data_IF_835795468783
#
_entry.id   IF_835795468783
#
_cell.length_a   1.000
_cell.length_b   1.000
_cell.length_c   1.000
_cell.angle_alpha   90.00
_cell.angle_beta   90.00
_cell.angle_gamma   90.00
#
_symmetry.space_group_name_H-M   'P 1'
#
loop_
_entity.id
_entity.type
_entity.pdbx_description
1 polymer ?
#
# COMPACT_ATOMS: atom_id res chain seq x y z
N UNK A 1 0.65 26.23 9.94
CA UNK A 1 1.06 25.23 9.18
C UNK A 1 0.23 24.76 8.07
N UNK A 2 -1.06 24.12 8.47
CA UNK A 2 -2.37 23.39 7.01
C UNK A 2 -2.53 25.05 6.21
N UNK A 3 -2.85 26.21 6.44
CA UNK A 3 -3.26 27.40 5.44
C UNK A 3 -1.85 27.39 4.61
N UNK A 4 -0.20 27.30 5.23
CA UNK A 4 0.58 28.07 4.30
C UNK A 4 0.62 26.36 3.12
N UNK A 5 0.20 25.33 3.69
CA UNK A 5 0.43 24.28 2.76
C UNK A 5 -1.14 24.24 1.49
N UNK A 6 -1.88 24.80 1.84
CA UNK A 6 -2.95 25.19 0.87
C UNK A 6 -2.49 26.13 0.42
N UNK A 7 -2.08 27.17 0.66
CA UNK A 7 -1.89 28.39 -0.31
C UNK A 7 -0.11 27.95 -1.26
N UNK A 8 0.74 27.45 -0.69
CA UNK A 8 1.63 27.29 -1.20
C UNK A 8 1.56 25.92 -2.72
N UNK A 9 0.58 24.99 -2.45
CA UNK A 9 0.07 24.44 -3.25
C UNK A 9 -1.27 24.82 -4.36
N UNK A 10 -1.74 25.64 -4.30
CA UNK A 10 -2.39 27.18 -5.04
C UNK A 10 -1.68 27.30 -5.59
N UNK A 11 -0.83 28.01 -5.43
CA UNK A 11 0.27 28.69 -5.88
C UNK A 11 0.96 27.53 -6.98
N UNK A 12 1.64 26.09 -6.65
CA UNK A 12 2.04 24.60 -7.29
C UNK A 12 1.32 24.56 -8.54
N UNK A 13 -0.45 24.81 -8.50
CA UNK A 13 -0.88 24.48 -9.60
C UNK A 13 -1.30 25.72 -10.40
N UNK A 14 -0.77 27.06 -10.12
CA UNK A 14 -1.09 27.85 -11.12
C UNK A 14 -2.15 29.07 -10.44
N UNK A 15 -2.80 28.55 -9.57
CA UNK A 15 -3.71 29.61 -8.95
C UNK A 15 -3.74 30.07 -7.96
N UNK A 16 -3.09 31.20 -7.55
CA UNK A 16 -2.43 31.34 -6.69
C UNK A 16 -3.41 32.53 -5.75
N UNK A 17 -4.21 33.18 -6.66
CA UNK A 17 -5.75 33.56 -5.93
C UNK A 17 -6.67 33.00 -5.50
N UNK A 18 -6.39 31.29 -5.89
CA UNK A 18 -7.63 30.36 -4.79
C UNK A 18 -7.45 30.46 -3.41
N UNK A 19 -8.66 30.47 -3.44
CA UNK A 19 -9.03 29.83 -1.04
C UNK A 19 -9.44 28.32 -1.29
N UNK A 20 -8.65 27.15 -2.35
CA UNK A 20 -9.10 25.86 -2.24
C UNK A 20 -8.68 25.72 -0.85
N UNK A 21 -9.58 24.90 -0.20
CA UNK A 21 -8.64 23.87 0.77
C UNK A 21 -8.18 22.64 0.25
N UNK A 22 -7.25 22.03 0.82
CA UNK A 22 -6.62 20.61 0.03
C UNK A 22 -6.69 20.17 1.77
N UNK A 23 -6.05 20.38 2.58
CA UNK A 23 -5.75 19.70 4.00
C UNK A 23 -7.02 19.58 4.47
N UNK A 24 -7.54 18.44 4.88
CA UNK A 24 -8.69 17.71 5.72
C UNK A 24 -8.62 18.33 7.58
N UNK A 25 -7.52 17.72 7.75
CA UNK A 25 -7.13 17.87 9.29
C UNK A 25 -5.09 17.50 9.57
N UNK A 26 -4.84 18.16 10.42
CA UNK A 26 -3.43 17.52 10.74
C UNK A 26 -3.69 16.74 12.16
N UNK A 27 -3.19 15.61 12.60
CA UNK A 27 -2.97 15.38 14.03
C UNK A 27 -1.19 14.92 14.23
N UNK A 28 -1.02 15.37 15.73
CA UNK A 28 0.34 15.02 16.29
C UNK A 28 0.05 13.51 16.54
N UNK A 29 1.04 12.50 16.40
CA UNK A 29 0.90 11.22 16.35
C UNK A 29 2.39 10.58 17.13
N UNK A 30 2.87 9.62 17.58
CA UNK A 30 3.82 9.15 18.21
C UNK A 30 4.15 7.69 17.68
N UNK A 31 5.23 7.69 16.83
CA UNK A 31 5.74 6.97 15.99
C UNK A 31 6.83 6.08 16.06
N UNK A 32 7.33 5.19 15.21
CA UNK A 32 8.92 4.65 15.52
C UNK A 32 9.49 4.31 13.79
N UNK A 33 10.64 5.61 13.87
CA UNK A 33 10.87 5.78 12.49
C UNK A 33 11.16 4.15 11.74
N UNK A 34 11.09 3.79 10.84
CA UNK A 34 11.58 2.40 10.49
C UNK A 34 13.15 2.47 9.77
N UNK A 35 13.52 3.28 8.89
CA UNK A 35 15.18 3.91 8.84
C UNK A 35 16.23 4.12 9.64
N UNK A 36 16.54 3.12 10.13
CA UNK A 36 17.88 2.96 11.34
C UNK A 36 16.97 2.52 12.63
N UNK A 37 17.84 2.31 13.22
CA UNK A 37 18.20 2.07 14.99
C UNK A 37 17.13 3.20 15.49
N UNK A 38 16.10 3.38 16.17
CA UNK A 38 15.80 4.61 16.99
C UNK A 38 15.69 3.76 18.42
N UNK A 39 15.48 3.90 19.71
CA UNK A 39 15.04 2.86 20.88
C UNK A 39 14.24 3.54 21.08
N UNK A 40 13.52 5.10 21.08
CA UNK A 40 12.57 5.68 21.26
C UNK A 40 11.75 5.92 20.27
N UNK A 41 10.68 6.14 21.04
CA UNK A 41 9.41 6.44 19.86
C UNK A 41 9.52 8.29 19.02
N UNK A 42 9.09 8.56 18.45
CA UNK A 42 9.46 10.37 17.97
C UNK A 42 7.54 10.63 17.45
N UNK A 43 7.72 12.05 17.73
CA UNK A 43 6.57 12.91 17.21
C UNK A 43 6.75 12.98 15.50
N UNK A 44 5.11 13.27 15.06
CA UNK A 44 4.67 13.13 13.91
C UNK A 44 4.02 14.07 13.75
N UNK A 45 3.51 14.48 12.46
CA UNK A 45 2.05 15.04 12.23
C UNK A 45 1.63 14.43 10.83
N UNK A 46 0.45 13.74 11.18
CA UNK A 46 -0.28 12.65 9.88
C UNK A 46 -1.07 14.11 9.45
N UNK A 47 -1.48 14.21 8.25
CA UNK A 47 -1.84 15.11 7.64
C UNK A 47 -2.56 14.69 6.44
N UNK A 48 -4.07 14.95 6.91
CA UNK A 48 -5.04 14.22 5.69
C UNK A 48 -5.04 15.65 4.66
N UNK A 49 -5.50 14.57 3.66
CA UNK A 49 -5.61 15.52 2.41
C UNK A 49 -7.29 15.07 1.89
N UNK A 50 -7.69 15.95 1.31
CA UNK A 50 -9.61 15.58 0.16
C UNK A 50 -8.99 14.82 -0.77
N UNK A 51 -7.73 15.02 -1.32
CA UNK A 51 -7.36 14.36 -2.66
C UNK A 51 -6.04 14.00 -2.79
N UNK A 52 -6.64 12.24 -3.11
CA UNK A 52 -4.85 11.48 -2.57
C UNK A 52 -4.42 11.99 -3.45
N UNK A 53 -4.32 12.27 -4.79
CA UNK A 53 -3.71 12.99 -6.05
C UNK A 53 -2.75 14.17 -5.94
N UNK A 54 -3.10 14.88 -5.03
CA UNK A 54 -2.10 15.95 -4.52
C UNK A 54 -0.66 15.48 -3.66
N UNK A 55 -0.98 14.14 -2.95
CA UNK A 55 0.14 13.62 -1.50
C UNK A 55 1.51 13.41 -1.91
N UNK A 56 1.88 13.77 -3.24
CA UNK A 56 2.84 13.78 -4.16
C UNK A 56 3.84 14.89 -4.34
N UNK A 57 2.97 15.53 -4.68
CA UNK A 57 3.29 17.05 -5.10
C UNK A 57 3.45 17.93 -3.77
N UNK A 58 2.68 17.53 -2.11
CA UNK A 58 2.43 18.12 -1.02
C UNK A 58 3.35 17.79 -0.48
N UNK A 59 4.49 16.56 -1.04
CA UNK A 59 5.08 16.09 0.03
C UNK A 59 6.92 16.75 -0.84
N UNK A 60 6.84 16.71 -2.08
CA UNK A 60 7.78 17.55 -3.03
C UNK A 60 8.19 19.11 -2.07
N UNK A 61 6.78 20.08 -2.18
CA UNK A 61 6.71 21.11 -1.63
C UNK A 61 7.31 21.21 0.08
N UNK A 62 7.05 19.90 0.75
CA UNK A 62 7.77 20.34 2.35
C UNK A 62 8.61 19.96 2.17
N UNK A 63 9.54 18.79 1.54
CA UNK A 63 11.40 18.82 1.03
C UNK A 63 11.66 19.86 0.36
N UNK A 64 10.74 20.40 -0.51
CA UNK A 64 11.50 21.55 -0.71
C UNK A 64 11.79 22.66 -0.14
N UNK A 65 11.63 22.84 1.09
CA UNK A 65 11.19 24.04 2.15
C UNK A 65 9.99 25.13 1.68
N UNK A 66 9.31 24.93 0.67
CA UNK A 66 8.48 25.59 -0.01
C UNK A 66 7.13 26.19 1.51
N UNK A 67 7.12 25.36 2.45
CA UNK A 67 6.29 25.49 3.27
C UNK A 67 6.41 25.75 4.42
N UNK A 68 6.57 27.31 5.23
CA UNK A 68 7.37 27.47 6.29
C UNK A 68 8.30 27.85 6.61
N UNK A 69 9.53 27.80 5.00
CA UNK A 69 11.19 28.19 4.75
C UNK A 69 11.85 27.58 5.69
N UNK A 70 11.01 25.72 6.25
CA UNK A 70 12.17 24.97 6.45
C UNK A 70 11.49 23.43 5.54
N UNK A 71 12.80 22.72 5.41
CA UNK A 71 12.69 21.44 5.12
C UNK A 71 12.18 20.29 6.01
N UNK A 72 10.92 19.55 5.75
CA UNK A 72 10.40 18.53 6.01
C UNK A 72 10.77 17.46 5.33
N UNK A 73 11.03 16.28 6.12
CA UNK A 73 10.95 14.45 5.63
C UNK A 73 9.87 14.01 5.18
N UNK A 74 9.39 14.01 4.53
CA UNK A 74 7.70 13.23 4.16
C UNK A 74 8.26 11.76 4.10
N UNK A 75 7.66 11.50 5.29
CA UNK A 75 7.13 9.69 5.75
C UNK A 75 5.86 9.26 4.93
N UNK A 76 6.38 8.20 4.51
CA UNK A 76 5.03 7.26 3.93
C UNK A 76 4.58 7.87 2.47
N UNK A 77 4.40 8.99 1.55
CA UNK A 77 4.12 9.39 0.85
C UNK A 77 4.44 8.43 -0.12
N UNK A 78 4.70 7.80 -0.52
CA UNK A 78 5.27 6.95 -1.67
C UNK A 78 4.25 6.09 -1.77
N UNK A 79 3.19 5.64 -0.96
CA UNK A 79 2.68 4.17 -0.54
C UNK A 79 1.17 5.24 -1.64
N UNK A 80 0.82 4.24 -2.60
CA UNK A 80 -0.78 5.02 -3.35
C UNK A 80 -1.74 4.43 -2.35
N UNK A 81 -2.70 5.76 -2.76
CA UNK A 81 -3.74 5.69 -1.18
C UNK A 81 -4.62 4.64 -1.23
N UNK A 82 -4.62 3.68 -2.61
CA UNK A 82 -5.62 2.52 -2.11
C UNK A 82 -4.81 1.36 -1.32
N UNK A 83 -3.69 0.93 -1.93
CA UNK A 83 -3.06 0.39 -0.90
C UNK A 83 -3.17 0.58 0.95
N UNK A 84 -2.59 1.89 1.03
CA UNK A 84 -3.09 2.54 2.59
C UNK A 84 -4.21 2.36 3.03
N UNK A 85 -5.35 2.10 2.04
CA UNK A 85 -7.03 1.98 2.35
C UNK A 85 -6.99 0.49 3.12
N UNK A 86 -6.03 -0.37 2.36
CA UNK A 86 -5.84 -1.90 2.03
C UNK A 86 -5.56 -2.54 3.33
N UNK A 87 -4.03 -1.81 3.55
CA UNK A 87 -3.60 -1.81 4.75
C UNK A 87 -4.29 -1.36 6.33
N UNK A 88 -5.05 -0.19 6.16
CA UNK A 88 -5.07 0.34 7.15
C UNK A 88 -6.76 -0.30 7.80
N UNK A 89 -6.99 -1.28 7.00
CA UNK A 89 -8.22 -1.90 7.09
C UNK A 89 -8.36 -3.32 7.14
N UNK A 90 -7.06 -3.85 6.89
CA UNK A 90 -6.58 -5.43 6.71
C UNK A 90 -7.37 -5.44 5.74
N UNK A 91 -7.50 -5.32 4.17
CA UNK A 91 -7.99 -5.58 3.09
C UNK A 91 -7.17 -6.71 2.20
N UNK A 92 -7.60 -8.05 1.40
CA UNK A 92 -6.57 -8.33 0.41
C UNK A 92 -7.68 -8.23 -0.53
N UNK A 93 -6.72 -8.83 -1.31
CA UNK A 93 -7.27 -9.15 -2.55
C UNK A 93 -7.63 -9.96 -2.83
N UNK A 94 -8.83 -10.71 -4.04
CA UNK A 94 -9.66 -11.48 -3.63
C UNK A 94 -10.15 -12.36 -2.98
N UNK A 95 -10.10 -11.45 -1.50
CA UNK A 95 -10.97 -11.76 0.40
C UNK A 95 -12.04 -11.50 0.48
N UNK A 96 -12.68 -11.80 1.57
CA UNK A 96 -13.86 -11.20 1.94
C UNK A 96 -13.53 -10.11 2.87
N UNK A 97 -15.04 -9.20 1.89
CA UNK A 97 -15.12 -8.02 2.91
C UNK A 97 -15.85 -8.53 4.04
N UNK A 98 -15.89 -8.13 5.25
CA UNK A 98 -16.91 -8.17 6.39
C UNK A 98 -17.12 -6.78 6.44
N UNK A 99 -18.33 -6.69 6.46
CA UNK A 99 -19.23 -5.77 6.52
C UNK A 99 -19.78 -5.25 7.42
N UNK A 100 -20.42 -4.44 8.82
CA UNK A 100 -21.26 -4.76 9.93
C UNK A 100 -22.61 -4.09 9.41
N UNK A 101 -22.61 -3.10 8.14
CA UNK A 101 -23.74 -2.09 7.40
C UNK A 101 -23.54 -2.56 6.39
N UNK A 102 -24.26 -1.72 5.12
CA UNK A 102 -24.40 -1.49 3.89
C UNK A 102 -25.97 -0.94 3.29
N UNK A 103 -26.12 0.04 3.08
CA UNK A 103 -26.73 0.64 2.14
C UNK A 103 -27.17 0.38 0.75
N UNK A 104 -28.06 0.14 0.20
CA UNK A 104 -28.78 -0.12 -1.27
C UNK A 104 -28.77 1.23 -2.00
N UNK A 105 -28.23 1.40 -3.37
CA UNK A 105 -28.89 1.98 -4.27
C UNK A 105 -29.57 1.44 -4.82
N UNK A 106 -30.82 2.59 -5.40
CA UNK A 106 -31.75 2.26 -6.43
C UNK A 106 -31.71 2.10 -7.76
N UNK A 107 -31.81 0.94 -8.54
CA UNK A 107 -32.37 1.57 -9.79
C UNK A 107 -32.71 2.88 -10.07
N UNK A 108 -32.86 3.62 -10.70
CA UNK A 108 -33.80 4.37 -11.22
C UNK A 108 -34.55 4.05 -12.43
N UNK A 109 -36.21 3.87 -11.95
CA UNK A 109 -37.21 3.44 -12.69
C UNK A 109 -37.27 4.67 -13.56
N UNK A 110 -36.27 4.12 -14.84
CA UNK A 110 -36.29 4.78 -15.82
C UNK A 110 -37.96 4.38 -16.62
N UNK A 111 -38.52 5.70 -16.28
CA UNK A 111 -39.62 5.54 -16.97
C UNK A 111 -40.43 5.68 -18.12
N UNK A 112 -40.17 4.29 -18.94
CA UNK A 112 -40.64 3.36 -19.98
C UNK A 112 -41.77 3.10 -19.14
N UNK A 113 -42.73 3.94 -19.38
CA UNK A 113 -44.32 3.80 -18.99
C UNK A 113 -44.91 2.37 -20.15
N UNK A 114 -44.07 1.16 -20.09
CA UNK A 114 -44.69 0.05 -20.55
C UNK A 114 -45.29 -0.48 -19.52
N UNK A 115 -46.45 -0.35 -18.99
CA UNK A 115 -46.93 -1.27 -18.48
C UNK A 115 -47.16 -2.58 -19.25
N UNK A 116 -46.56 -3.31 -19.15
CA UNK A 116 -47.22 -4.90 -19.72
C UNK A 116 -46.90 -5.56 -18.18
N UNK A 117 -47.99 -5.62 -17.55
CA UNK A 117 -48.37 -6.46 -16.42
C UNK A 117 -48.01 -7.92 -17.37
N UNK A 118 -46.71 -8.47 -17.15
CA UNK A 118 -46.89 -9.76 -17.85
C UNK A 118 -46.98 -10.79 -16.56
N UNK A 119 -47.79 -11.29 -16.93
CA UNK A 119 -48.70 -11.94 -15.65
C UNK A 119 -48.51 -13.62 -16.56
N UNK A 120 -46.83 -13.63 -15.79
CA UNK A 120 -46.34 -15.12 -15.91
C UNK A 120 -45.57 -15.26 -14.85
N UNK A 121 -46.06 -16.37 -13.95
CA UNK A 121 -45.22 -16.93 -13.31
C UNK A 121 -45.52 -16.78 -11.60
N UNK A 122 -46.46 -17.21 -11.00
CA UNK A 122 -46.69 -17.57 -9.52
C UNK A 122 -45.66 -18.50 -9.47
N UNK A 123 -44.27 -18.64 -8.69
CA UNK A 123 -44.24 -19.65 -8.01
C UNK A 123 -44.86 -19.62 -6.65
N UNK A 124 -46.07 -20.59 -6.44
CA UNK A 124 -46.12 -21.00 -5.03
C UNK A 124 -45.09 -21.03 -4.23
N UNK A 125 -45.24 -19.75 -3.53
CA UNK A 125 -44.09 -20.10 -2.46
C UNK A 125 -44.91 -20.55 -0.93
N UNK A 126 -44.87 -21.87 -1.35
CA UNK A 126 -45.17 -22.63 0.12
C UNK A 126 -44.24 -22.52 0.99
N UNK A 127 -43.58 -21.82 1.86
CA UNK A 127 -43.14 -21.97 3.34
C UNK A 127 -41.63 -22.06 3.08
N UNK A 128 -40.79 -20.99 2.69
CA UNK A 128 -39.37 -20.80 2.97
C UNK A 128 -39.50 -20.85 4.44
N UNK A 129 -39.51 -21.38 4.87
CA UNK A 129 -38.86 -21.59 6.36
C UNK A 129 -37.10 -20.38 6.15
N UNK A 130 -37.71 -19.32 7.82
CA UNK A 130 -36.50 -18.71 8.16
C UNK A 130 -35.78 -18.93 8.46
N UNK A 131 -35.07 -20.38 8.18
CA UNK A 131 -33.80 -21.08 8.58
C UNK A 131 -32.80 -21.34 7.43
N UNK A 132 -32.59 -20.47 6.47
CA UNK A 132 -31.25 -19.72 5.87
C UNK A 132 -29.99 -19.64 6.61
N UNK A 133 -29.13 -21.11 7.08
CA UNK A 133 -28.12 -20.43 7.37
C UNK A 133 -27.06 -18.80 7.18
N UNK A 134 -27.05 -18.10 8.16
CA UNK A 134 -26.77 -16.78 8.07
C UNK A 134 -25.75 -16.42 7.30
N UNK A 135 -24.94 -18.00 6.43
CA UNK A 135 -24.03 -17.03 5.63
C UNK A 135 -24.78 -17.43 3.78
N UNK A 136 -25.81 -17.68 4.00
CA UNK A 136 -25.85 -17.65 1.92
C UNK A 136 -27.69 -16.51 2.11
N UNK A 137 -27.49 -15.45 2.94
CA UNK A 137 -28.88 -14.64 2.14
C UNK A 137 -28.66 -14.26 1.04
N UNK A 138 -29.63 -14.46 0.11
CA UNK A 138 -29.65 -13.90 -1.25
C UNK A 138 -30.48 -12.69 -1.37
N UNK A 139 -30.16 -11.84 -1.21
CA UNK A 139 -30.41 -10.28 -1.44
C UNK A 139 -31.13 -9.87 -2.78
N UNK A 140 -32.03 -9.44 -2.78
CA UNK A 140 -32.94 -9.32 -4.20
C UNK A 140 -33.91 -8.06 -3.55
N UNK A 141 -34.50 -7.56 -4.47
CA UNK A 141 -35.32 -6.73 -3.75
C UNK A 141 -36.64 -6.37 -3.11
N UNK A 142 -37.06 -8.31 -2.88
CA UNK A 142 -37.94 -8.41 -1.75
C UNK A 142 -37.47 -8.82 -0.51
N UNK A 143 -36.55 -8.89 -0.51
CA UNK A 143 -35.54 -9.43 0.39
C UNK A 143 -35.34 -8.27 1.70
N UNK A 144 -34.50 -7.03 0.54
CA UNK A 144 -33.71 -5.62 1.20
C UNK A 144 -35.23 -5.49 1.79
N UNK A 145 -34.85 -4.88 3.41
CA UNK A 145 -35.86 -4.10 3.78
C UNK A 145 -35.91 -2.67 3.64
N UNK A 146 -36.77 -1.85 3.79
CA UNK A 146 -37.04 -0.61 3.02
C UNK A 146 -36.09 0.61 3.89
N UNK A 147 -35.58 0.37 4.99
CA UNK A 147 -34.82 1.05 5.87
C UNK A 147 -33.05 0.93 5.23
N UNK A 148 -32.95 -0.25 4.18
CA UNK A 148 -31.75 -0.62 4.21
C UNK A 148 -31.36 -0.02 2.79
N UNK A 149 -31.93 0.57 2.34
CA UNK A 149 -32.58 1.46 0.54
C UNK A 149 -31.48 3.03 1.11
N UNK A 150 -30.59 3.69 0.26
CA UNK A 150 -30.45 5.41 0.30
C UNK A 150 -31.62 5.56 -0.52
N UNK A 151 -31.89 7.30 -0.38
CA UNK A 151 -32.43 8.40 -0.58
C UNK A 151 -32.65 8.07 -2.27
N UNK A 152 -33.75 8.75 -2.85
CA UNK A 152 -34.00 8.89 -3.94
C UNK A 152 -32.72 9.38 -5.12
N UNK A 153 -32.44 10.18 -4.48
CA UNK A 153 -31.29 11.10 -4.96
C UNK A 153 -30.12 10.55 -5.22
N UNK A 154 -29.67 9.34 -4.79
CA UNK A 154 -28.71 8.61 -4.94
C UNK A 154 -29.11 7.12 -5.66
N UNK A 155 -28.79 7.36 -7.54
CA UNK A 155 -29.21 6.76 -8.10
C UNK A 155 -27.69 5.80 -8.47
N UNK A 156 -28.04 4.60 -8.67
CA UNK A 156 -27.43 3.65 -9.34
C UNK A 156 -26.17 4.42 -10.17
N UNK A 157 -24.71 3.84 -10.47
CA UNK A 157 -24.24 4.50 -11.58
C UNK A 157 -23.25 3.26 -12.16
N UNK A 158 -23.15 1.68 -11.60
CA UNK A 158 -23.00 0.91 -12.14
C UNK A 158 -23.62 -0.20 -13.01
N UNK A 159 -23.33 -1.34 -13.60
CA UNK A 159 -23.88 -2.44 -14.22
C UNK A 159 -24.13 -3.54 -13.63
N UNK A 160 -23.67 -3.60 -12.56
CA UNK A 160 -23.22 -5.24 -11.45
C UNK A 160 -25.05 -5.27 -11.48
N UNK A 161 -25.09 -6.42 -10.50
CA UNK A 161 -26.46 -6.90 -9.94
C UNK A 161 -26.66 -6.03 -8.67
N UNK A 162 -25.88 -5.97 -8.12
CA UNK A 162 -25.80 -5.20 -6.63
C UNK A 162 -25.04 -3.79 -6.54
N UNK A 163 -25.46 -2.88 -6.40
CA UNK A 163 -24.68 -1.96 -5.63
C UNK A 163 -25.10 -1.07 -4.45
N UNK A 164 -23.83 -1.12 -3.19
CA UNK A 164 -24.00 -0.92 -2.05
C UNK A 164 -22.40 -0.19 -1.81
N UNK A 165 -23.39 0.96 -0.77
CA UNK A 165 -22.48 1.84 -0.28
C UNK A 165 -22.04 1.42 1.62
N UNK A 166 -20.68 1.61 1.93
CA UNK A 166 -20.26 1.03 2.95
C UNK A 166 -19.83 2.49 3.67
N UNK A 167 -19.79 2.46 5.44
CA UNK A 167 -19.24 3.66 5.97
C UNK A 167 -18.00 2.99 6.25
N UNK A 168 -16.79 3.23 5.76
CA UNK A 168 -15.33 2.60 6.30
C UNK A 168 -15.32 2.33 7.68
N UNK A 169 -15.89 2.72 8.72
CA UNK A 169 -15.76 2.34 10.17
C UNK A 169 -16.72 1.29 10.13
N UNK A 170 -17.72 0.95 9.07
CA UNK A 170 -18.28 -0.50 9.37
C UNK A 170 -17.50 -1.69 8.95
N UNK A 171 -16.17 -1.29 8.30
CA UNK A 171 -15.34 -2.80 8.23
C UNK A 171 -15.13 -3.15 9.22
N UNK A 172 -15.17 -4.44 8.83
CA UNK A 172 -14.93 -5.45 10.37
C UNK A 172 -13.75 -6.40 10.23
N UNK A 173 -12.45 -6.28 8.77
CA UNK A 173 -12.03 -7.03 8.79
C UNK A 173 -10.37 -6.67 9.28
N UNK A 174 -10.16 -5.80 10.12
CA UNK A 174 -9.34 -5.24 11.34
C UNK A 174 -9.35 -5.75 12.56
N UNK A 175 -10.85 -6.57 13.32
CA UNK A 175 -10.94 -7.07 14.16
C UNK A 175 -10.47 -8.21 14.32
N UNK A 176 -10.58 -8.78 13.21
CA UNK A 176 -10.61 -10.83 12.88
C UNK A 176 -8.73 -11.05 12.71
N UNK A 177 -8.14 -10.25 13.47
CA UNK A 177 -6.79 -10.13 13.36
C UNK A 177 -6.41 -10.82 15.05
N UNK A 178 -7.36 -12.54 15.19
CA UNK A 178 -6.73 -13.24 15.62
C UNK A 178 -5.54 -14.41 16.03
N UNK A 179 -4.70 -14.00 14.82
CA UNK A 179 -3.57 -14.95 14.57
C UNK A 179 -1.90 -13.53 14.67
N UNK A 180 -1.44 -13.87 15.72
CA UNK A 180 -0.34 -12.70 16.37
C UNK A 180 0.37 -12.71 15.63
N UNK A 181 1.22 -13.78 14.65
CA UNK A 181 2.52 -14.10 13.97
C UNK A 181 2.76 -14.48 12.93
N UNK A 182 1.46 -14.28 11.23
CA UNK A 182 1.23 -14.77 10.70
C UNK A 182 1.18 -13.79 9.55
N UNK A 183 1.49 -14.24 8.15
CA UNK A 183 0.96 -13.34 6.99
C UNK A 183 -0.41 -13.98 6.95
N UNK A 184 -1.67 -13.09 6.59
CA UNK A 184 -3.27 -13.97 6.42
C UNK A 184 -2.77 -14.21 5.02
N UNK A 185 -2.41 -14.14 4.27
CA UNK A 185 -1.98 -14.75 2.59
C UNK A 185 -1.41 -15.98 2.78
N UNK A 186 -0.23 -15.66 3.47
CA UNK A 186 0.05 -17.64 3.68
C UNK A 186 -0.37 -18.38 4.96
N UNK A 187 -1.32 -18.18 5.32
CA UNK A 187 -2.23 -19.07 5.86
C UNK A 187 -3.37 -19.56 5.04
N UNK A 188 -3.59 -19.22 3.90
CA UNK A 188 -4.46 -19.63 3.11
C UNK A 188 -3.77 -20.89 2.18
N UNK A 189 -2.91 -19.96 2.48
CA UNK A 189 -1.94 -21.11 1.56
C UNK A 189 -1.21 -22.77 1.93
N UNK A 190 -1.11 -22.26 3.41
CA UNK A 190 -0.63 -23.04 4.41
C UNK A 190 -1.70 -24.25 4.35
N UNK A 191 -2.73 -23.47 4.91
CA UNK A 191 -4.09 -24.97 5.11
C UNK A 191 -4.60 -25.27 4.03
N UNK A 192 -4.27 -24.93 2.61
CA UNK A 192 -4.38 -25.75 1.12
C UNK A 192 -3.52 -26.97 1.45
N UNK A 193 -1.94 -26.68 1.40
CA UNK A 193 -1.21 -27.41 1.74
C UNK A 193 -1.53 -28.64 2.98
N UNK A 194 -1.63 -28.09 3.97
CA UNK A 194 -2.31 -29.43 5.24
C UNK A 194 -3.61 -30.35 4.40
N UNK A 195 -4.14 -29.71 3.73
CA UNK A 195 -5.64 -30.31 3.02
C UNK A 195 -4.87 -31.16 2.31
N UNK A 196 -4.31 -31.03 0.95
CA UNK A 196 -3.40 -31.60 -0.21
C UNK A 196 -2.59 -33.16 0.61
N UNK A 197 -2.12 -32.77 1.56
CA UNK A 197 -1.21 -33.78 2.11
C UNK A 197 -2.54 -34.89 3.17
N UNK A 198 -3.30 -34.08 3.80
CA UNK A 198 -4.53 -35.01 4.04
C UNK A 198 -5.22 -35.48 2.98
N UNK A 199 -5.28 -35.30 1.88
CA UNK A 199 -6.16 -35.72 0.84
C UNK A 199 -5.33 -37.00 0.36
N UNK A 200 -3.66 -37.20 0.63
CA UNK A 200 -2.53 -37.99 0.24
C UNK A 200 -2.31 -38.78 1.41
N UNK A 201 -2.83 -38.55 2.44
CA UNK A 201 -2.95 -39.69 3.94
C UNK A 201 -1.40 -39.55 4.23
N UNK A 202 -0.70 -37.87 3.58
CA UNK A 202 0.54 -37.56 4.55
C UNK A 202 0.35 -36.83 5.40
N UNK A 203 1.16 -36.70 6.52
CA UNK A 203 1.13 -35.97 8.02
C UNK A 203 1.03 -34.47 7.51
N UNK A 204 0.16 -33.58 8.27
CA UNK A 204 0.46 -32.58 8.16
C UNK A 204 0.99 -31.63 9.13
N UNK A 205 1.50 -32.07 9.61
CA UNK A 205 2.72 -31.53 10.07
C UNK A 205 3.83 -30.80 9.59
N UNK A 206 4.18 -29.88 9.37
CA UNK A 206 5.32 -29.31 8.54
C UNK A 206 6.13 -29.12 9.72
N UNK A 207 7.29 -29.86 10.27
CA UNK A 207 8.56 -28.93 10.67
C UNK A 207 9.24 -28.30 10.16
N UNK A 208 10.70 -27.48 10.82
CA UNK A 208 10.97 -26.65 10.27
C UNK A 208 12.76 -27.33 10.21
N UNK A 209 13.11 -27.19 9.28
CA UNK A 209 14.45 -28.22 8.96
C UNK A 209 15.28 -27.86 9.94
N UNK A 210 16.26 -28.74 10.56
CA UNK A 210 17.62 -28.03 10.80
C UNK A 210 18.18 -27.16 10.56
N UNK A 211 18.38 -26.28 11.46
CA UNK A 211 19.82 -25.37 10.64
C UNK A 211 20.60 -26.04 10.07
N UNK A 212 21.58 -25.29 9.22
CA UNK A 212 22.82 -26.15 9.08
C UNK A 212 23.53 -25.48 9.77
N UNK A 213 24.94 -26.09 10.27
CA UNK A 213 26.15 -26.31 11.23
C UNK A 213 26.54 -24.95 10.53
N UNK A 214 27.27 -23.78 11.54
CA UNK A 214 27.66 -22.76 11.11
C UNK A 214 28.96 -23.17 11.34
N UNK A 215 29.53 -23.13 9.81
CA UNK A 215 31.32 -23.00 10.12
C UNK A 215 31.92 -22.13 10.95
N UNK A 216 32.85 -21.74 11.57
CA UNK A 216 33.61 -21.11 12.30
C UNK A 216 34.85 -20.70 11.04
N UNK A 217 34.17 -19.15 11.00
CA UNK A 217 35.14 -18.89 9.86
C UNK A 217 36.11 -17.77 10.58
N UNK A 218 37.63 -18.02 10.18
CA UNK A 218 38.56 -17.23 10.39
C UNK A 218 37.97 -15.33 10.51
N UNK A 219 38.57 -14.92 11.35
CA UNK A 219 38.52 -13.35 11.09
C UNK A 219 38.93 -12.96 10.00
N UNK A 220 38.67 -12.06 9.24
CA UNK A 220 39.40 -11.87 8.20
C UNK A 220 40.22 -10.34 8.21
N UNK A 221 40.43 -9.75 7.81
CA UNK A 221 41.64 -8.52 8.02
C UNK A 221 40.58 -7.19 7.92
N UNK A 222 39.60 -7.40 7.45
CA UNK A 222 38.14 -6.44 7.57
C UNK A 222 37.89 -6.52 8.42
N UNK A 223 37.78 -7.60 8.85
CA UNK A 223 36.51 -7.80 10.22
C UNK A 223 37.43 -7.48 11.95
N UNK A 224 38.74 -7.77 11.95
CA UNK A 224 39.47 -6.79 12.48
C UNK A 224 39.58 -5.17 12.65
N UNK A 225 39.66 -4.60 11.12
CA UNK A 225 39.38 -3.86 10.98
C UNK A 225 37.90 -2.71 11.51
N UNK A 226 36.97 -3.55 11.04
CA UNK A 226 35.58 -3.07 11.12
C UNK A 226 35.57 -2.83 12.93
N UNK A 227 35.64 -3.91 13.41
CA UNK A 227 35.60 -4.17 15.32
C UNK A 227 36.23 -3.62 15.82
N UNK A 228 37.76 -3.15 15.36
CA UNK A 228 38.41 -1.67 15.62
C UNK A 228 37.62 -0.43 15.67
N UNK A 229 37.42 -0.03 14.71
CA UNK A 229 36.06 1.05 14.24
C UNK A 229 34.89 0.91 15.49
N UNK A 230 34.33 -0.16 15.28
CA UNK A 230 33.24 0.08 16.48
C UNK A 230 33.54 0.04 17.94
N UNK A 231 34.88 -0.52 18.26
CA UNK A 231 35.38 -0.31 19.17
C UNK A 231 34.95 1.18 19.87
N UNK A 232 35.73 1.79 18.95
CA UNK A 232 36.29 3.64 18.84
C UNK A 232 34.91 4.19 19.24
N UNK A 233 34.14 3.97 17.82
CA UNK A 233 32.61 4.78 18.05
C UNK A 233 32.46 4.34 19.67
N UNK A 234 32.11 3.44 20.43
CA UNK A 234 31.79 2.59 21.62
C UNK A 234 32.42 3.28 22.55
N UNK A 235 33.29 3.58 22.35
CA UNK A 235 34.32 4.08 23.51
C UNK A 235 34.08 5.93 23.26
N UNK A 236 33.74 6.73 22.72
CA UNK A 236 33.08 7.93 21.81
C UNK A 236 32.01 8.07 22.58
N UNK A 237 30.94 7.50 22.10
CA UNK A 237 29.94 7.38 22.96
C UNK A 237 29.20 7.26 24.23
N UNK A 238 30.23 6.63 24.74
CA UNK A 238 30.31 6.46 26.38
C UNK A 238 30.42 7.66 27.24
N UNK A 239 31.04 8.41 26.48
CA UNK A 239 31.09 10.02 26.98
C UNK A 239 30.02 10.80 27.23
N UNK A 240 29.07 10.55 26.40
CA UNK A 240 28.22 12.09 26.06
C UNK A 240 26.89 11.19 26.65
N UNK A 241 26.59 10.00 27.27
CA UNK A 241 25.17 9.05 28.06
C UNK A 241 25.02 9.82 29.71
N UNK A 242 26.47 10.53 30.19
CA UNK A 242 26.57 11.03 31.81
C UNK A 242 25.38 11.89 32.13
N UNK A 243 24.95 12.62 30.75
CA UNK A 243 23.28 13.47 31.14
C UNK A 243 22.12 13.33 31.17
N UNK A 244 21.69 12.73 32.42
CA UNK A 244 20.11 12.28 33.01
C UNK A 244 19.63 13.48 32.22
N UNK A 245 18.47 13.31 30.99
CA UNK A 245 17.61 14.13 30.38
C UNK A 245 16.12 13.82 30.77
N UNK A 246 15.85 14.14 32.22
CA UNK A 246 14.52 14.03 32.40
C UNK A 246 13.60 14.64 31.69
N UNK A 247 12.31 14.00 31.19
CA UNK A 247 11.51 14.54 29.85
C UNK A 247 10.23 14.37 30.92
N UNK A 248 9.57 15.59 31.21
CA UNK A 248 8.39 15.68 31.63
C UNK A 248 7.29 14.42 31.00
N UNK A 249 6.35 13.83 31.94
CA UNK A 249 5.32 12.92 31.21
C UNK A 249 4.77 14.29 30.58
N UNK A 250 4.55 13.96 29.35
CA UNK A 250 3.75 14.90 28.24
C UNK A 250 2.34 13.36 28.12
N UNK A 251 1.20 13.98 27.74
CA UNK A 251 -0.03 13.49 27.22
C UNK A 251 0.66 12.59 25.74
N UNK A 252 0.40 11.00 26.28
CA UNK A 252 1.40 10.39 25.23
C UNK A 252 0.21 10.47 23.69
N UNK A 253 0.54 10.93 22.86
CA UNK A 253 0.38 11.18 21.48
C UNK A 253 -0.41 10.19 21.20
N UNK A 254 -1.34 9.80 20.46
CA UNK A 254 -2.52 8.80 19.85
C UNK A 254 -1.08 8.44 18.97
N UNK A 255 -1.31 7.01 18.41
CA UNK A 255 -0.75 5.63 17.86
C UNK A 255 -1.00 6.50 16.34
N UNK A 256 -0.50 6.04 15.27
CA UNK A 256 -0.98 5.96 14.33
C UNK A 256 -2.03 5.54 13.47
N UNK A 257 -2.30 4.41 14.10
CA UNK A 257 -3.49 2.87 14.03
C UNK A 257 -5.01 3.59 15.00
N UNK A 258 -4.41 4.31 15.98
CA UNK A 258 -6.02 5.03 16.61
C UNK A 258 -6.60 5.75 16.31
N UNK A 259 -5.27 7.08 15.38
CA UNK A 259 -5.82 7.86 14.14
C UNK A 259 -7.01 7.75 13.75
N UNK A 260 -7.07 6.41 12.89
CA UNK A 260 -8.12 6.11 11.85
C UNK A 260 -9.43 5.75 12.20
N UNK A 261 -9.41 5.45 13.22
CA UNK A 261 -10.52 4.66 13.94
C UNK A 261 -11.44 6.48 14.78
N UNK A 262 -10.38 7.19 15.07
CA UNK A 262 -10.66 8.52 15.95
C UNK A 262 -11.23 9.24 14.49
N UNK A 263 -11.18 9.24 13.45
CA UNK A 263 -11.37 10.38 12.51
C UNK A 263 -12.94 9.80 11.90
N UNK A 264 -13.09 8.50 12.55
CA UNK A 264 -14.74 8.27 12.46
C UNK A 264 -15.62 8.02 13.37
N UNK A 265 -14.58 8.37 14.83
CA UNK A 265 -15.79 8.77 16.21
C UNK A 265 -16.23 9.96 16.14
N UNK A 266 -15.05 10.61 15.72
CA UNK A 266 -15.12 12.32 15.84
C UNK A 266 -16.11 13.07 14.95
N UNK A 267 -17.13 12.08 14.15
CA UNK A 267 -18.35 13.28 13.91
C UNK A 267 -19.33 14.09 14.96
N UNK A 268 -18.96 13.52 16.43
CA UNK A 268 -19.59 14.06 17.60
C UNK A 268 -18.45 14.33 18.89
N UNK A 269 -18.58 15.73 19.15
CA UNK A 269 -17.70 16.68 20.17
C UNK A 269 -16.26 15.49 20.06
N UNK A 270 -15.60 16.51 19.47
CA UNK A 270 -14.18 17.76 20.29
C UNK A 270 -13.99 18.59 19.34
N UNK A 271 -14.07 19.62 19.35
CA UNK A 271 -13.92 21.16 19.30
C UNK A 271 -12.83 21.31 19.57
N UNK A 272 -11.87 20.85 20.01
CA UNK A 272 -10.56 21.81 20.82
C UNK A 272 -10.35 23.25 20.20
N UNK A 273 -10.52 23.77 20.90
CA UNK A 273 -10.88 25.22 20.71
C UNK A 273 -9.25 25.39 20.19
N UNK A 274 -8.11 25.21 19.38
CA UNK A 274 -7.28 26.08 18.94
C UNK A 274 -7.11 27.77 18.46
N UNK A 275 -7.30 28.38 19.84
CA UNK A 275 -7.31 30.17 19.34
C UNK A 275 -6.38 30.34 18.19
N UNK A 276 -7.08 30.95 16.93
CA UNK A 276 -5.84 30.92 15.80
C UNK A 276 -5.59 32.41 16.28
N UNK A 277 -4.02 32.37 16.81
CA UNK A 277 -3.11 33.06 16.87
C UNK A 277 -2.96 33.40 15.14
N UNK A 278 -3.28 34.92 14.48
CA UNK A 278 -2.76 35.23 13.28
C UNK A 278 -1.48 34.55 13.28
N UNK A 279 -1.81 33.30 12.33
CA UNK A 279 -0.49 32.39 11.38
C UNK A 279 -0.39 33.19 10.07
N UNK A 280 0.75 34.03 10.12
CA UNK A 280 1.21 34.63 8.94
C UNK A 280 1.28 33.38 8.05
N UNK A 281 0.98 32.94 6.90
CA UNK A 281 1.68 31.97 5.55
C UNK A 281 2.56 32.03 5.34
N UNK A 282 3.68 31.83 6.15
CA UNK A 282 4.81 32.23 5.11
C UNK A 282 5.45 30.83 4.46
N UNK A 283 5.84 31.20 3.27
CA UNK A 283 5.72 30.45 1.77
C UNK A 283 7.10 30.94 0.74
N UNK A 284 7.83 30.02 0.75
CA UNK A 284 8.78 30.49 -0.16
C UNK A 284 8.57 30.13 -1.49
N UNK A 285 8.25 31.47 -2.49
CA UNK A 285 7.46 31.32 -4.17
C UNK A 285 8.57 31.17 -4.88
N UNK A 286 10.29 31.18 -4.56
CA UNK A 286 11.81 30.52 -5.24
C UNK A 286 11.52 29.32 -5.12
N UNK A 287 11.35 28.35 -3.96
CA UNK A 287 11.47 27.07 -3.37
C UNK A 287 9.99 26.44 -4.55
N UNK A 288 9.34 26.95 -4.12
CA UNK A 288 8.14 26.68 -4.89
C UNK A 288 8.40 26.05 -6.40
N UNK A 289 8.62 27.55 -7.31
CA UNK A 289 9.23 27.48 -8.56
C UNK A 289 10.04 26.31 -8.89
N UNK A 290 11.01 26.35 -7.86
CA UNK A 290 12.36 24.85 -8.16
C UNK A 290 11.47 24.11 -8.02
N UNK A 291 10.53 23.41 -7.36
CA UNK A 291 10.07 22.19 -6.91
C UNK A 291 9.51 22.11 -8.33
N UNK A 292 8.21 22.86 -8.93
CA UNK A 292 7.73 22.68 -10.12
C UNK A 292 8.30 22.51 -11.27
N UNK A 293 9.11 23.43 -11.18
CA UNK A 293 10.64 23.22 -12.45
C UNK A 293 11.02 21.75 -12.12
N UNK A 294 11.44 21.44 -11.24
CA UNK A 294 11.91 20.15 -11.38
C UNK A 294 10.95 18.65 -11.55
N UNK A 295 9.87 19.11 -10.79
CA UNK A 295 8.42 18.00 -10.45
C UNK A 295 8.11 18.16 -12.27
N UNK A 296 8.27 18.80 -13.17
CA UNK A 296 7.80 18.75 -15.02
C UNK A 296 8.74 18.07 -15.45
N UNK A 297 9.88 17.62 -15.21
CA UNK A 297 10.83 16.83 -16.16
C UNK A 297 10.63 15.32 -16.28
N UNK A 298 9.58 14.89 -15.44
CA UNK A 298 9.43 13.55 -15.67
C UNK A 298 7.89 13.48 -16.39
N UNK A 299 7.00 14.20 -17.23
CA UNK A 299 5.94 13.98 -16.91
C UNK A 299 5.30 14.50 -18.06
N UNK A 300 5.61 14.37 -19.65
CA UNK A 300 4.44 14.43 -20.53
C UNK A 300 5.39 13.85 -21.78
N UNK A 301 3.49 13.25 -22.27
CA UNK A 301 3.80 12.16 -23.20
C UNK A 301 4.59 13.41 -24.69
N UNK A 302 5.80 13.32 -25.35
CA UNK A 302 6.23 13.70 -26.66
C UNK A 302 6.75 12.32 -27.48
N UNK A 303 5.42 12.20 -28.43
CA UNK A 303 5.76 11.94 -29.62
C UNK A 303 6.19 13.00 -30.50
N UNK A 304 7.92 13.15 -30.22
CA UNK A 304 8.64 13.44 -31.71
C UNK A 304 9.96 13.99 -31.66
N UNK A 305 10.36 13.61 -32.34
CA UNK A 305 12.05 13.58 -32.72
C UNK A 305 12.91 14.92 -33.03
N UNK A 306 13.36 15.46 -32.25
CA UNK A 306 14.44 16.79 -32.14
C UNK A 306 15.20 16.54 -31.60
N UNK A 307 16.62 16.61 -31.89
CA UNK A 307 17.75 16.51 -31.38
C UNK A 307 17.96 17.61 -30.19
N UNK A 308 18.41 17.11 -29.03
CA UNK A 308 19.24 18.20 -28.28
C UNK A 308 19.86 17.71 -27.17
N UNK A 309 21.26 18.35 -28.31
CA UNK A 309 22.76 17.57 -27.47
C UNK A 309 23.32 17.75 -25.74
N UNK A 310 22.53 16.30 -25.19
CA UNK A 310 23.09 16.16 -23.93
C UNK A 310 24.51 15.80 -23.82
N UNK A 311 25.53 16.71 -23.30
CA UNK A 311 27.00 16.61 -22.88
C UNK A 311 27.01 15.45 -22.13
N UNK A 312 26.81 14.23 -22.55
CA UNK A 312 27.23 13.09 -21.79
C UNK A 312 28.41 12.98 -21.15
N UNK A 313 28.85 13.01 -20.00
CA UNK A 313 30.45 13.31 -19.37
C UNK A 313 31.10 11.89 -20.40
N UNK A 314 31.83 12.44 -20.89
CA UNK A 314 32.95 11.41 -21.33
C UNK A 314 33.82 10.44 -20.32
N UNK A 315 33.90 10.92 -19.08
CA UNK A 315 34.10 10.13 -17.74
C UNK A 315 33.80 9.01 -17.93
N UNK A 316 32.29 8.94 -17.81
CA UNK A 316 31.30 8.04 -17.48
C UNK A 316 31.38 7.19 -18.60
N UNK A 317 31.54 7.16 -19.95
CA UNK A 317 31.64 6.38 -21.19
C UNK A 317 32.76 5.74 -20.95
N UNK A 318 34.20 6.57 -20.91
CA UNK A 318 35.05 5.43 -20.61
C UNK A 318 35.30 5.11 -19.41
N UNK A 319 34.37 5.08 -18.52
CA UNK A 319 34.31 3.92 -16.90
C UNK A 319 33.50 3.15 -17.58
N UNK A 320 32.32 2.91 -18.39
CA UNK A 320 31.92 2.08 -18.60
C UNK A 320 32.38 0.99 -19.46
N UNK A 321 33.29 1.60 -20.48
CA UNK A 321 33.91 0.95 -21.14
C UNK A 321 35.02 0.15 -20.83
N UNK A 322 35.87 0.58 -19.78
CA UNK A 322 36.72 0.24 -18.92
C UNK A 322 36.02 -1.53 -18.15
N UNK A 323 34.89 -1.14 -17.65
CA UNK A 323 34.20 -2.30 -16.98
C UNK A 323 33.55 -3.13 -17.68
N UNK A 324 33.66 -3.19 -18.87
CA UNK A 324 33.21 -3.71 -19.84
C UNK A 324 34.07 -4.83 -20.44
N UNK A 325 35.40 -4.20 -20.96
CA UNK A 325 36.73 -5.08 -20.87
C UNK A 325 37.25 -5.88 -19.89
N UNK A 326 37.08 -5.44 -18.63
CA UNK A 326 37.35 -6.24 -17.42
C UNK A 326 36.17 -7.67 -17.34
N UNK A 327 35.15 -7.11 -17.88
CA UNK A 327 34.26 -8.50 -17.68
C UNK A 327 34.65 -9.70 -18.83
N UNK A 328 35.10 -9.37 -20.60
CA UNK A 328 35.72 -10.10 -21.07
C UNK A 328 36.79 -10.66 -20.51
N UNK A 329 37.86 -9.96 -19.87
CA UNK A 329 38.80 -10.95 -19.99
C UNK A 329 39.52 -11.62 -18.89
N UNK A 330 38.39 -11.76 -17.59
CA UNK A 330 38.07 -12.46 -16.62
C UNK A 330 37.38 -14.11 -17.44
N UNK A 331 36.81 -14.05 -18.15
CA UNK A 331 36.11 -15.06 -18.97
C UNK A 331 37.25 -15.68 -19.78
N UNK A 332 38.61 -15.17 -20.07
CA UNK A 332 39.27 -16.32 -21.04
C UNK A 332 40.37 -17.28 -19.82
N UNK A 333 40.26 -16.99 -18.84
CA UNK A 333 41.10 -17.87 -17.71
C UNK A 333 41.06 -18.88 -17.19
N UNK A 334 39.90 -19.58 -17.67
CA UNK A 334 39.21 -20.52 -17.06
C UNK A 334 39.27 -21.46 -18.22
N UNK A 335 39.88 -21.92 -18.97
CA UNK A 335 39.87 -23.01 -20.22
C UNK A 335 40.96 -23.64 -20.38
N UNK A 336 42.09 -24.34 -19.78
CA UNK A 336 43.09 -24.88 -20.08
C UNK A 336 43.14 -25.89 -18.99
N UNK A 337 42.87 -27.18 -18.85
CA UNK A 337 43.59 -28.13 -18.18
C UNK A 337 42.12 -29.84 -18.07
N UNK A 338 42.61 -30.57 -19.03
CA UNK A 338 42.77 -32.23 -19.07
C UNK A 338 41.34 -32.95 -19.11
N UNK A 339 41.05 -33.37 -20.43
CA UNK A 339 40.35 -34.45 -20.43
C UNK A 339 40.63 -35.79 -19.98
N UNK A 340 40.01 -36.83 -19.33
CA UNK A 340 39.81 -37.91 -19.63
C UNK A 340 38.28 -38.73 -19.01
N UNK A 341 37.86 -39.57 -19.60
CA UNK A 341 36.66 -40.77 -19.08
C UNK A 341 35.59 -40.14 -19.87
N UNK A 342 35.55 -41.17 -20.52
CA UNK A 342 34.06 -41.71 -21.12
C UNK A 342 33.46 -42.87 -19.96
N UNK A 343 32.08 -42.31 -19.56
CA UNK A 343 31.16 -42.97 -20.01
C UNK A 343 29.53 -43.04 -19.95
N UNK A 344 28.76 -43.72 -20.13
CA UNK A 344 27.51 -43.77 -20.98
C UNK A 344 26.16 -43.68 -20.31
N UNK A 345 25.59 -43.13 -20.09
CA UNK A 345 23.40 -43.47 -20.38
C UNK A 345 22.75 -42.19 -20.30
N UNK A 346 21.37 -42.31 -20.62
CA UNK A 346 20.43 -41.36 -20.96
C UNK A 346 19.30 -40.92 -20.13
N UNK A 347 18.94 -39.26 -20.98
CA UNK A 347 17.44 -39.46 -20.85
C UNK A 347 17.10 -37.95 -20.26
N UNK A 348 16.62 -37.13 -21.11
CA UNK A 348 15.13 -36.68 -21.22
C UNK A 348 14.73 -35.24 -22.15
N UNK A 349 13.70 -35.65 -23.00
CA UNK A 349 13.72 -35.04 -24.13
C UNK A 349 12.70 -34.14 -23.53
N UNK A 350 13.07 -32.81 -24.79
CA UNK A 350 12.58 -31.32 -24.34
C UNK A 350 10.55 -31.31 -24.79
N UNK A 351 9.68 -31.26 -24.33
CA UNK A 351 8.25 -31.14 -24.47
C UNK A 351 8.18 -29.56 -25.40
N UNK A 352 7.49 -30.04 -26.24
CA UNK A 352 7.35 -29.00 -27.35
C UNK A 352 5.35 -28.26 -26.94
N UNK A 353 5.30 -27.42 -26.73
CA UNK A 353 3.70 -26.98 -26.70
C UNK A 353 3.37 -26.38 -28.11
N UNK A 354 2.10 -27.03 -27.97
CA UNK A 354 1.23 -26.61 -29.44
C UNK A 354 -0.16 -26.01 -28.90
N UNK A 355 -0.81 -24.92 -29.59
CA UNK A 355 -1.96 -24.26 -29.34
C UNK A 355 -2.77 -24.77 -30.24
N UNK A 356 -4.11 -24.96 -29.33
CA UNK A 356 -5.89 -25.14 -30.36
C UNK A 356 -6.22 -24.31 -29.70
N UNK A 357 -7.24 -23.60 -30.80
CA UNK A 357 -8.62 -22.90 -30.36
C UNK A 357 -9.49 -23.61 -30.42
N UNK A 358 -10.63 -23.92 -29.39
CA UNK A 358 -12.11 -24.02 -29.54
C UNK A 358 -13.02 -23.31 -28.52
N UNK A 359 -14.12 -22.53 -29.59
CA UNK A 359 -15.31 -22.16 -28.91
C UNK A 359 -16.21 -23.21 -28.83
N UNK A 360 -16.61 -22.98 -27.62
CA UNK A 360 -18.60 -23.36 -27.13
C UNK A 360 -18.98 -22.50 -26.04
N UNK A 361 -20.25 -22.17 -25.66
CA UNK A 361 -20.66 -22.02 -24.73
C UNK A 361 -21.37 -22.68 -23.28
N UNK A 362 -21.68 -21.52 -22.49
CA UNK A 362 -21.90 -22.24 -20.77
C UNK A 362 -20.83 -22.66 -19.94
N UNK A 363 -20.93 -21.08 -18.98
CA UNK A 363 -19.99 -21.61 -17.96
C UNK A 363 -20.96 -21.33 -16.99
N UNK A 364 -20.87 -22.54 -15.94
CA UNK A 364 -21.61 -22.67 -14.61
C UNK A 364 -20.22 -22.67 -13.89
N UNK A 365 -19.90 -21.51 -13.11
CA UNK A 365 -18.74 -21.65 -12.61
C UNK A 365 -18.37 -22.38 -11.01
N UNK A 366 -17.76 -23.92 -11.71
CA UNK A 366 -16.93 -24.60 -10.79
C UNK A 366 -15.18 -24.13 -10.62
N UNK A 367 -15.24 -23.80 -9.11
CA UNK A 367 -13.58 -23.29 -9.10
C UNK A 367 -13.10 -24.53 -10.18
N UNK A 368 -11.97 -24.32 -10.48
CA UNK A 368 -10.69 -25.30 -9.97
C UNK A 368 -9.07 -24.23 -10.78
N UNK A 369 -8.26 -23.92 -9.91
CA UNK A 369 -7.10 -22.52 -10.38
C UNK A 369 -6.28 -23.90 -11.25
N UNK A 370 -5.63 -23.53 -12.26
CA UNK A 370 -4.06 -24.04 -13.17
C UNK A 370 -3.11 -22.63 -12.94
#
# INVERSE_FOLDING_TARGET
MANSIDRALNVALGRPCANTRHVFKILLVSGRPFYGYHDEEKEFLKIYLYNPSMVKRVSELLQGGAVMNKTFQPHEGHIPFLLQFFIDYNLSGMDMVHLAAVKFRRIADRGDGTLNADKQGTPSEQGVSKSLDSQNRLWTKVTIDGSQWLGEDVLRQSVCELEVDAIAADILNRTDNATLHGNPGLQALWDDEKQRRRDRNESSQIGDPPSPEREVVEMCESENKYLNEIREILRTSSVVDNKENILPSQERAKTPAFSVEALHASSSQERSSFQAVGDETVIDDDAIRTVVENSQHFGSPVVSTQHADVAIDDSLVSLLAELNNDIMSQSQCLGNQQAVGTTVCPGLLPYKATVTRRKANRCVLRRIWS
#
